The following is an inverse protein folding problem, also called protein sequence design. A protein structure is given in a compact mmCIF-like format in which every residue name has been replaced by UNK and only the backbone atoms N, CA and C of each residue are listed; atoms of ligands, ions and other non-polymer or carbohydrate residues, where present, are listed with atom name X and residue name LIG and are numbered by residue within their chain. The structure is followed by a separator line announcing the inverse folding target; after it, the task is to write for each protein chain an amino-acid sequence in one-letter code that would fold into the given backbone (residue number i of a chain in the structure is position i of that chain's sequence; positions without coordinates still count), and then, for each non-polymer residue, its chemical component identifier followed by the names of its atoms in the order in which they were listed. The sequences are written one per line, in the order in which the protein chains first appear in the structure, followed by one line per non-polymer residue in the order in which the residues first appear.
data_IF_841062997921
#
_entry.id   IF_841062997921
#
_cell.length_a   1.000
_cell.length_b   1.000
_cell.length_c   1.000
_cell.angle_alpha   90.00
_cell.angle_beta   90.00
_cell.angle_gamma   90.00
#
_symmetry.space_group_name_H-M   'P 1'
#
loop_
_entity.id
_entity.type
_entity.pdbx_description
1 polymer ?
#
# COMPACT_ATOMS: atom_id res chain seq x y z
N UNK A 1 8.06 -6.75 -0.71
CA UNK A 1 7.91 -5.54 -0.39
C UNK A 1 8.63 -5.54 0.50
N UNK A 2 9.77 -4.42 1.64
CA UNK A 2 9.81 -4.61 2.65
C UNK A 2 9.11 -3.72 3.27
N UNK A 3 8.86 -4.18 4.73
CA UNK A 3 7.48 -4.16 5.73
C UNK A 3 7.72 -2.71 6.04
N UNK A 4 8.81 -1.62 5.90
CA UNK A 4 9.12 -0.07 6.56
C UNK A 4 8.82 0.16 5.42
N UNK A 5 8.79 -0.06 3.85
CA UNK A 5 8.52 0.73 2.70
C UNK A 5 6.90 0.41 2.39
N UNK A 6 5.99 -0.22 2.86
CA UNK A 6 4.93 -0.44 2.83
C UNK A 6 3.91 0.03 3.87
N UNK A 7 4.80 0.66 5.05
CA UNK A 7 3.91 1.16 6.32
C UNK A 7 4.27 2.56 6.00
N UNK A 8 5.42 2.92 5.33
CA UNK A 8 5.39 4.14 5.19
C UNK A 8 4.70 5.02 4.07
N UNK A 9 4.31 4.25 2.80
CA UNK A 9 3.33 4.15 2.03
C UNK A 9 1.98 4.23 2.36
N UNK A 10 1.78 3.25 3.21
CA UNK A 10 0.12 3.01 3.85
C UNK A 10 -0.03 4.31 4.65
N UNK A 11 0.92 4.98 5.54
CA UNK A 11 0.83 5.68 6.36
C UNK A 11 0.77 7.26 5.05
N UNK A 12 1.36 7.42 4.35
CA UNK A 12 1.01 8.63 3.26
C UNK A 12 -0.28 8.44 3.20
N UNK A 13 -0.64 7.43 2.45
CA UNK A 13 -2.31 7.28 1.64
C UNK A 13 -3.22 7.85 3.09
N UNK A 14 -3.38 6.97 4.16
CA UNK A 14 -3.97 7.16 5.49
C UNK A 14 -3.82 8.85 5.75
N UNK A 15 -2.65 9.32 5.80
CA UNK A 15 -2.58 10.65 6.17
C UNK A 15 -3.46 11.94 5.08
N UNK A 16 -3.20 11.21 3.73
CA UNK A 16 -3.97 12.51 2.66
C UNK A 16 -5.25 11.88 2.30
N UNK A 17 -6.00 11.02 2.87
CA UNK A 17 -7.72 10.47 2.69
C UNK A 17 -7.92 11.14 3.72
N UNK A 18 -7.58 11.88 5.40
CA UNK A 18 -8.03 12.19 5.78
C UNK A 18 -8.56 13.75 5.18
N UNK A 19 -8.08 14.24 4.22
CA UNK A 19 -8.76 15.55 3.46
C UNK A 19 -9.33 15.32 2.62
N UNK A 20 -10.35 14.33 1.82
CA UNK A 20 -10.90 14.11 1.16
C UNK A 20 -12.37 13.28 1.67
N UNK A 21 -13.39 14.03 0.47
CA UNK A 21 -14.23 13.65 0.91
C UNK A 21 -15.38 12.41 1.20
N UNK A 22 -14.02 11.15 0.88
CA UNK A 22 -14.13 10.16 1.48
C UNK A 22 -13.70 9.79 2.76
N UNK A 23 -13.27 10.84 3.13
CA UNK A 23 -12.87 10.62 4.72
C UNK A 23 -13.61 11.56 5.78
N UNK A 24 -14.13 12.30 4.93
CA UNK A 24 -15.04 13.12 6.22
C UNK A 24 -16.20 13.07 5.30
N UNK A 25 -17.23 13.93 6.46
CA UNK A 25 -18.76 13.52 5.94
C UNK A 25 -19.52 12.68 6.94
N UNK A 26 -20.62 12.16 6.70
CA UNK A 26 -21.72 11.02 6.79
C UNK A 26 -20.86 9.60 6.80
N UNK A 27 -20.97 8.78 7.53
CA UNK A 27 -20.56 7.72 7.05
C UNK A 27 -20.90 7.18 5.96
N UNK A 28 -19.90 6.71 4.78
CA UNK A 28 -19.54 6.14 3.52
C UNK A 28 -19.43 4.92 3.82
N UNK A 29 -20.20 3.67 2.48
CA UNK A 29 -19.68 2.07 2.62
C UNK A 29 -17.92 2.25 2.58
N UNK A 30 -16.78 3.02 2.40
CA UNK A 30 -15.58 3.04 2.15
C UNK A 30 -14.99 3.12 3.78
N UNK A 31 -16.00 3.52 4.66
CA UNK A 31 -15.18 3.36 5.95
C UNK A 31 -15.79 2.51 7.03
N UNK A 32 -14.57 1.65 7.31
CA UNK A 32 -15.20 0.57 8.47
C UNK A 32 -15.98 2.02 9.91
N UNK A 33 -16.70 0.56 11.13
CA UNK A 33 -17.29 1.60 12.02
C UNK A 33 -15.95 2.32 12.49
N UNK A 34 -14.12 2.17 12.59
CA UNK A 34 -13.54 2.95 13.30
C UNK A 34 -12.80 3.53 12.12
N UNK A 35 -13.57 4.26 11.44
CA UNK A 35 -12.85 5.15 10.04
C UNK A 35 -12.17 4.84 9.28
N UNK A 36 -11.44 3.71 9.18
CA UNK A 36 -10.59 2.97 8.34
C UNK A 36 -10.95 2.70 7.05
N UNK A 37 -10.34 3.82 5.98
CA UNK A 37 -10.45 3.81 4.65
C UNK A 37 -9.62 2.54 4.19
N UNK A 38 -9.61 1.59 3.55
CA UNK A 38 -8.64 0.97 3.03
C UNK A 38 -9.06 0.41 1.69
N UNK A 39 -10.18 1.50 0.98
CA UNK A 39 -10.33 1.11 -0.53
C UNK A 39 -9.71 2.14 -1.47
N UNK A 40 -9.85 3.47 -0.94
CA UNK A 40 -9.95 4.53 -1.52
C UNK A 40 -8.10 4.87 -1.68
N UNK A 41 -8.02 5.91 -2.92
CA UNK A 41 -6.99 6.29 -3.01
C UNK A 41 -7.29 7.98 -3.51
N UNK A 42 -6.12 8.59 -2.32
CA UNK A 42 -6.45 9.93 -2.38
C UNK A 42 -5.61 11.07 -3.33
N UNK A 43 -6.29 10.62 -4.78
CA UNK A 43 -5.50 11.82 -6.21
C UNK A 43 -6.28 11.01 -7.12
N UNK A 44 -6.03 11.50 -8.15
CA UNK A 44 -6.19 10.82 -9.55
C UNK A 44 -5.24 10.46 -9.87
N UNK A 45 -6.27 9.36 -10.79
CA UNK A 45 -5.81 7.71 -11.21
C UNK A 45 -4.53 7.89 -12.42
N UNK A 46 -3.89 9.53 -12.59
CA UNK A 46 -2.83 9.14 -13.28
C UNK A 46 -1.68 9.79 -12.38
N UNK A 47 -2.02 10.13 -11.27
CA UNK A 47 -1.08 10.77 -9.79
C UNK A 47 -0.89 9.32 -9.13
N UNK A 48 -1.68 8.57 -9.31
CA UNK A 48 -1.17 6.71 -9.00
C UNK A 48 -0.67 5.93 -9.82
N UNK A 49 -1.09 6.28 -11.25
CA UNK A 49 0.36 5.50 -12.57
C UNK A 49 1.31 6.34 -11.77
N UNK A 50 1.51 7.36 -12.01
CA UNK A 50 2.99 8.18 -12.14
C UNK A 50 3.91 7.54 -10.98
N UNK A 51 3.31 7.40 -9.57
CA UNK A 51 3.54 6.82 -8.41
C UNK A 51 4.49 5.83 -8.85
N UNK A 52 3.34 4.64 -9.77
CA UNK A 52 3.73 2.97 -9.35
C UNK A 52 4.93 3.30 -10.85
N UNK A 53 5.29 4.08 -11.58
CA UNK A 53 5.92 4.21 -12.71
C UNK A 53 7.29 4.04 -12.98
N UNK A 54 7.80 3.67 -11.33
CA UNK A 54 9.31 3.43 -11.60
C UNK A 54 9.23 2.68 -10.18
N UNK A 55 10.05 1.02 -10.42
CA UNK A 55 10.94 0.62 -9.07
C UNK A 55 11.95 0.93 -8.72
N UNK A 56 11.96 1.11 -7.15
CA UNK A 56 12.73 1.28 -6.44
C UNK A 56 13.53 0.17 -6.00
N UNK A 57 14.39 -0.69 -6.46
CA UNK A 57 14.96 -1.93 -5.87
C UNK A 57 15.38 -2.05 -4.27
N UNK A 58 15.54 -0.67 -3.77
CA UNK A 58 15.46 -0.80 -2.17
C UNK A 58 14.71 -0.98 -1.47
N UNK A 59 13.11 -0.78 -2.62
CA UNK A 59 11.80 -1.20 -1.33
C UNK A 59 11.63 -2.74 -1.09
N UNK A 60 12.16 -3.53 -1.74
CA UNK A 60 11.90 -5.13 -2.15
C UNK A 60 12.85 -5.87 -1.42
N UNK A 61 12.26 -7.27 -0.73
CA UNK A 61 13.76 -8.13 -0.51
C UNK A 61 13.38 -9.10 -2.05
N UNK A 62 14.66 -8.55 -2.63
CA UNK A 62 14.83 -9.62 -4.27
C UNK A 62 15.90 -10.88 -3.92
N UNK A 63 14.90 -12.05 -4.29
CA UNK A 63 15.39 -13.38 -4.37
C UNK A 63 15.40 -13.69 -5.13
N UNK A 64 16.41 -14.55 -5.92
CA UNK A 64 16.63 -15.33 -7.30
C UNK A 64 15.39 -16.78 -7.07
N UNK A 65 14.60 -17.23 -7.92
CA UNK A 65 13.61 -18.19 -8.19
C UNK A 65 13.91 -19.67 -7.23
N UNK A 66 15.41 -19.71 -7.24
CA UNK A 66 15.75 -20.67 -7.06
C UNK A 66 16.33 -20.95 -5.49
N UNK A 67 16.48 -19.33 -4.96
CA UNK A 67 16.65 -19.10 -3.43
C UNK A 67 15.35 -19.37 -2.73
N UNK A 68 13.90 -18.93 -3.50
CA UNK A 68 12.88 -19.08 -3.06
C UNK A 68 12.37 -20.30 -2.52
N UNK A 69 12.28 -21.19 -3.64
CA UNK A 69 12.39 -22.56 -3.95
C UNK A 69 12.73 -23.68 -2.59
N UNK A 70 14.27 -23.08 -2.18
CA UNK A 70 14.90 -23.58 -0.97
C UNK A 70 14.47 -23.23 0.09
N UNK A 71 13.90 -21.54 0.24
CA UNK A 71 13.52 -21.38 1.48
C UNK A 71 11.78 -21.98 1.60
N UNK A 72 11.04 -22.53 0.46
CA UNK A 72 9.85 -23.28 0.40
C UNK A 72 10.14 -24.61 1.08
N UNK A 73 10.70 -24.66 0.51
CA UNK A 73 11.39 -26.99 0.92
C UNK A 73 12.39 -26.73 1.96
N UNK A 74 12.98 -26.03 2.87
CA UNK A 74 12.75 -25.74 4.20
C UNK A 74 12.43 -25.40 5.96
N UNK A 75 10.93 -24.83 4.81
CA UNK A 75 10.22 -24.53 5.90
C UNK A 75 8.70 -25.79 6.10
N UNK A 76 9.37 -26.54 5.63
CA UNK A 76 8.11 -28.17 5.75
C UNK A 76 8.92 -29.31 6.47
#
# INVERSE_FOLDING_TARGET
MKENSQNAYHSNIQRRLRRTTWNSGCSSWYLTEDGYNGTMYPGFATQFTRELSRLDMRDYDITRRDDADLKLTQTR
#
